data_IF_417570459937
#
_entry.id   IF_417570459937
#
_cell.length_a   1.000
_cell.length_b   1.000
_cell.length_c   1.000
_cell.angle_alpha   90.00
_cell.angle_beta   90.00
_cell.angle_gamma   90.00
#
_symmetry.space_group_name_H-M   'P 1'
#
loop_
_entity.id
_entity.type
_entity.pdbx_description
1 polymer ?
#
# COMPACT_ATOMS: atom_id res chain seq x y z
N UNK A 1 12.76 76.97 -33.01
CA UNK A 1 13.45 76.15 -32.62
C UNK A 1 12.67 75.61 -31.56
N UNK A 2 12.66 76.18 -30.09
CA UNK A 2 11.31 75.83 -28.73
C UNK A 2 10.30 75.27 -28.93
N UNK A 3 9.59 75.17 -30.58
CA UNK A 3 7.89 74.53 -30.36
C UNK A 3 8.43 73.62 -31.16
N UNK A 4 9.54 73.01 -31.91
CA UNK A 4 9.59 72.00 -32.62
C UNK A 4 10.27 71.03 -31.81
N UNK A 5 10.90 71.19 -30.53
CA UNK A 5 11.45 70.24 -29.45
C UNK A 5 10.60 69.75 -28.78
N UNK A 6 10.05 70.73 -28.35
CA UNK A 6 8.31 70.42 -27.34
C UNK A 6 7.52 69.31 -28.28
N UNK A 7 7.43 69.68 -29.53
CA UNK A 7 6.38 68.69 -29.75
C UNK A 7 7.14 67.66 -30.32
N UNK A 8 8.81 67.20 -30.37
CA UNK A 8 9.45 65.88 -31.11
C UNK A 8 9.73 65.55 -29.67
N UNK A 9 9.59 65.79 -28.07
CA UNK A 9 9.47 65.05 -26.70
C UNK A 9 7.83 64.83 -26.77
N UNK A 10 6.53 65.47 -27.06
CA UNK A 10 5.41 65.33 -26.82
C UNK A 10 5.33 63.41 -27.90
N UNK A 11 5.53 63.62 -29.14
CA UNK A 11 5.32 62.80 -29.74
C UNK A 11 6.49 61.32 -29.30
N UNK A 12 7.77 61.32 -28.91
CA UNK A 12 8.53 60.40 -28.07
C UNK A 12 7.83 59.91 -27.15
N UNK A 13 7.22 60.46 -25.99
CA UNK A 13 6.42 60.08 -24.87
C UNK A 13 5.35 59.10 -25.41
N UNK A 14 4.51 59.84 -26.19
CA UNK A 14 3.51 58.74 -26.92
C UNK A 14 4.12 57.32 -27.45
N UNK A 15 4.76 58.08 -28.11
CA UNK A 15 6.15 56.51 -28.92
C UNK A 15 6.51 55.55 -27.73
N UNK A 16 6.74 55.70 -26.76
CA UNK A 16 7.64 55.05 -25.55
C UNK A 16 6.03 54.72 -24.86
N UNK A 17 5.00 55.14 -24.81
CA UNK A 17 4.02 54.60 -23.89
C UNK A 17 3.28 53.28 -24.72
N UNK A 18 3.71 53.80 -25.96
CA UNK A 18 2.94 52.86 -27.03
C UNK A 18 3.51 51.50 -27.16
N UNK A 19 5.25 51.84 -27.07
CA UNK A 19 6.28 50.26 -26.83
C UNK A 19 5.98 49.50 -25.83
N UNK A 20 6.22 50.57 -24.44
CA UNK A 20 6.11 49.67 -23.41
C UNK A 20 4.57 49.22 -23.12
N UNK A 21 3.30 49.48 -23.77
CA UNK A 21 1.97 49.18 -23.31
C UNK A 21 1.95 47.34 -24.46
N UNK A 22 2.53 47.66 -25.61
CA UNK A 22 3.22 46.43 -26.05
C UNK A 22 3.52 45.14 -25.47
N UNK A 23 5.20 45.75 -24.89
CA UNK A 23 6.26 45.52 -24.17
C UNK A 23 5.27 44.19 -22.84
N UNK A 24 4.15 45.20 -22.36
CA UNK A 24 3.16 44.34 -21.35
C UNK A 24 2.39 43.37 -21.21
N UNK A 25 1.87 43.84 -22.68
CA UNK A 25 0.80 42.73 -22.99
C UNK A 25 1.77 41.22 -23.30
N UNK A 26 3.02 41.73 -24.16
CA UNK A 26 3.38 40.52 -24.68
C UNK A 26 3.93 39.94 -23.39
N UNK A 27 4.75 40.39 -22.49
CA UNK A 27 5.21 39.70 -21.02
C UNK A 27 3.81 39.06 -20.30
N UNK A 28 2.19 39.69 -20.67
CA UNK A 28 1.67 38.88 -19.45
C UNK A 28 0.90 37.55 -20.63
N UNK A 29 1.18 38.06 -22.08
CA UNK A 29 0.57 36.55 -22.70
C UNK A 29 1.69 35.65 -22.43
N UNK A 30 3.11 35.86 -22.17
CA UNK A 30 4.05 35.16 -21.73
C UNK A 30 3.99 34.60 -20.65
N UNK A 31 3.55 34.96 -19.91
CA UNK A 31 3.28 34.30 -18.04
C UNK A 31 2.05 34.00 -18.27
N UNK A 32 0.84 34.21 -18.87
CA UNK A 32 0.05 33.25 -18.96
C UNK A 32 0.43 32.29 -19.84
N UNK A 33 1.07 31.92 -20.54
CA UNK A 33 1.18 30.94 -20.96
C UNK A 33 2.42 30.22 -20.27
N UNK A 34 3.39 30.62 -19.34
CA UNK A 34 4.05 29.59 -18.48
C UNK A 34 3.24 29.50 -17.85
N UNK A 35 2.46 29.59 -17.09
CA UNK A 35 1.60 29.94 -16.26
C UNK A 35 0.33 28.57 -16.21
N UNK A 36 0.32 28.26 -17.55
CA UNK A 36 -0.61 27.26 -18.28
C UNK A 36 0.00 26.01 -18.50
N UNK A 37 1.64 25.90 -18.59
CA UNK A 37 2.20 25.40 -18.58
C UNK A 37 2.55 24.43 -17.59
N UNK A 38 2.99 25.48 -16.40
CA UNK A 38 3.57 24.93 -14.85
C UNK A 38 1.79 23.96 -14.60
N UNK A 39 0.42 24.75 -14.72
CA UNK A 39 -0.27 24.02 -14.48
C UNK A 39 -0.31 22.98 -15.02
N UNK A 40 -0.56 22.66 -16.09
CA UNK A 40 -0.66 21.36 -16.79
C UNK A 40 0.55 20.58 -15.97
N UNK A 41 1.54 20.42 -16.14
CA UNK A 41 2.93 20.08 -15.29
C UNK A 41 2.17 19.75 -13.43
N UNK A 42 1.83 20.66 -12.61
CA UNK A 42 1.04 19.98 -11.78
C UNK A 42 0.23 19.22 -11.90
N UNK A 43 -0.54 19.45 -12.69
CA UNK A 43 -1.76 18.67 -12.82
C UNK A 43 -1.60 17.13 -12.98
N UNK A 44 -0.75 16.88 -14.06
CA UNK A 44 0.10 15.58 -14.70
C UNK A 44 0.55 14.88 -13.39
N UNK A 45 1.33 16.08 -12.32
CA UNK A 45 1.87 15.31 -11.42
C UNK A 45 1.27 14.83 -9.95
N UNK A 46 0.00 15.64 -10.32
CA UNK A 46 -0.92 15.36 -9.33
C UNK A 46 -1.66 13.98 -9.92
N UNK A 47 -2.50 13.94 -11.26
CA UNK A 47 -3.22 12.66 -11.74
C UNK A 47 -2.19 11.06 -12.11
N UNK A 48 -0.68 11.15 -12.11
CA UNK A 48 -0.39 10.25 -11.83
C UNK A 48 -0.09 9.35 -10.25
N UNK A 49 -1.09 9.42 -9.17
CA UNK A 49 -0.97 8.40 -8.14
C UNK A 49 -1.30 7.62 -8.72
N UNK A 50 -0.35 6.62 -8.91
CA UNK A 50 -0.63 5.47 -9.34
C UNK A 50 -1.86 4.84 -7.95
N UNK A 51 -2.42 4.64 -8.22
CA UNK A 51 -3.59 3.65 -7.63
C UNK A 51 -3.14 2.48 -7.49
N UNK A 52 -3.04 1.67 -6.46
CA UNK A 52 -2.89 0.40 -6.69
C UNK A 52 -4.03 -0.76 -7.14
N UNK A 53 -3.98 -1.76 -7.65
CA UNK A 53 -5.67 -2.64 -7.92
C UNK A 53 -6.44 -2.87 -6.36
N UNK A 54 -7.42 -2.69 -6.72
CA UNK A 54 -7.88 -3.01 -5.44
C UNK A 54 -8.86 -4.24 -5.46
N UNK A 55 -9.34 -4.73 -4.54
CA UNK A 55 -10.73 -6.00 -4.21
C UNK A 55 -12.11 -5.17 -4.60
N UNK A 56 -12.88 -4.83 -5.02
CA UNK A 56 -14.34 -4.34 -5.15
C UNK A 56 -15.13 -5.09 -4.88
N UNK A 57 -16.25 -5.13 -3.64
CA UNK A 57 -17.11 -5.75 -3.30
C UNK A 57 -18.68 -4.94 -2.68
N UNK A 58 -19.44 -5.63 -2.40
CA UNK A 58 -21.11 -5.02 -2.70
C UNK A 58 -21.41 -4.65 -3.85
N UNK A 59 -22.03 -3.21 -3.68
CA UNK A 59 -23.29 -2.63 -4.83
C UNK A 59 -22.39 -2.45 -6.05
N UNK A 60 -20.69 -2.50 -5.61
CA UNK A 60 -19.95 -1.82 -7.10
C UNK A 60 -19.81 -3.12 -7.73
N UNK A 61 -19.59 -4.31 -7.18
CA UNK A 61 -19.14 -5.28 -7.64
C UNK A 61 -20.63 -5.94 -8.48
N UNK A 62 -22.04 -5.61 -8.23
CA UNK A 62 -22.99 -5.56 -8.31
C UNK A 62 -23.48 -5.25 -9.88
N UNK A 63 -23.59 -3.74 -9.66
CA UNK A 63 -23.76 -2.97 -11.00
C UNK A 63 -22.70 -3.07 -11.98
N UNK A 64 -21.55 -3.83 -11.54
CA UNK A 64 -20.12 -4.03 -12.90
C UNK A 64 -20.53 -5.33 -13.54
N UNK A 65 -21.14 -6.09 -12.72
CA UNK A 65 -21.88 -7.72 -12.98
C UNK A 65 -23.55 -7.46 -14.60
N UNK A 66 -23.40 -6.61 -13.97
CA UNK A 66 -24.98 -6.10 -14.85
C UNK A 66 -24.55 -5.42 -15.77
N UNK A 67 -23.57 -4.76 -16.45
CA UNK A 67 -23.01 -3.92 -17.22
C UNK A 67 -21.93 -4.74 -18.06
N UNK A 68 -21.80 -6.12 -17.82
CA UNK A 68 -20.98 -7.06 -18.44
C UNK A 68 -19.70 -6.65 -18.74
N UNK A 69 -18.91 -5.69 -17.69
CA UNK A 69 -17.79 -5.46 -17.52
C UNK A 69 -16.55 -6.61 -16.16
N UNK A 70 -15.94 -7.18 -17.26
CA UNK A 70 -14.52 -7.71 -16.39
C UNK A 70 -13.96 -7.07 -15.85
N UNK A 71 -14.50 -6.65 -14.31
CA UNK A 71 -13.52 -5.26 -14.15
C UNK A 71 -12.52 -5.79 -12.87
N UNK A 72 -12.12 -6.99 -12.59
CA UNK A 72 -11.13 -8.16 -12.12
C UNK A 72 -10.47 -9.07 -12.72
N UNK A 73 -9.04 -9.01 -12.81
CA UNK A 73 -8.68 -10.33 -12.70
C UNK A 73 -7.17 -10.72 -11.64
N UNK A 74 -6.63 -11.56 -12.32
CA UNK A 74 -5.76 -12.03 -10.98
C UNK A 74 -3.90 -11.74 -11.34
N UNK A 75 -3.28 -11.72 -10.96
CA UNK A 75 -1.92 -11.55 -10.98
C UNK A 75 -0.92 -11.83 -10.31
N UNK A 76 -0.19 -12.91 -10.98
CA UNK A 76 0.87 -13.68 -9.92
C UNK A 76 2.18 -13.53 -10.34
N UNK A 77 3.34 -13.47 -9.63
CA UNK A 77 4.40 -13.76 -10.47
C UNK A 77 5.01 -15.37 -10.14
N UNK A 78 6.47 -15.23 -10.31
CA UNK A 78 7.13 -17.09 -9.86
C UNK A 78 6.65 -17.48 -8.57
N UNK A 79 6.46 -18.63 -8.65
CA UNK A 79 6.17 -19.34 -6.99
C UNK A 79 7.99 -19.36 -6.28
N UNK A 80 7.64 -18.77 -4.66
CA UNK A 80 8.57 -18.87 -3.94
C UNK A 80 8.88 -19.78 -2.98
N UNK A 81 10.04 -20.04 -2.91
CA UNK A 81 10.32 -21.60 -2.47
C UNK A 81 10.29 -20.85 -0.61
N UNK A 82 9.77 -21.78 0.54
CA UNK A 82 9.48 -21.59 1.49
C UNK A 82 10.38 -22.19 2.64
N UNK A 83 11.69 -21.88 3.19
CA UNK A 83 12.60 -22.53 3.73
C UNK A 83 11.92 -23.63 4.87
N UNK A 84 12.86 -24.53 5.12
CA UNK A 84 12.34 -25.45 6.13
C UNK A 84 11.23 -26.26 5.32
N UNK A 85 11.30 -26.49 4.47
CA UNK A 85 10.21 -27.37 3.65
C UNK A 85 10.51 -27.63 2.13
N UNK A 86 9.87 -27.93 1.54
CA UNK A 86 10.09 -28.60 0.16
C UNK A 86 8.96 -28.23 -0.71
N UNK A 87 8.31 -26.90 -0.23
CA UNK A 87 7.23 -26.67 -0.73
C UNK A 87 7.58 -25.01 -1.49
N UNK A 88 6.38 -24.47 -1.98
CA UNK A 88 6.57 -22.94 -2.45
C UNK A 88 4.89 -22.55 -2.00
N UNK A 89 5.48 -20.79 -2.49
CA UNK A 89 4.05 -20.32 -1.57
C UNK A 89 4.06 -19.41 -3.48
N UNK A 90 2.81 -19.30 -3.75
CA UNK A 90 2.33 -18.34 -4.85
C UNK A 90 1.49 -17.15 -4.36
N UNK A 91 1.86 -15.90 -4.03
CA UNK A 91 1.34 -14.44 -4.01
C UNK A 91 0.16 -14.33 -4.75
N UNK A 92 -0.98 -14.60 -4.70
CA UNK A 92 -2.15 -13.88 -5.91
C UNK A 92 -2.77 -12.68 -5.27
N UNK A 93 -2.33 -11.42 -6.46
CA UNK A 93 -2.60 -10.28 -6.13
C UNK A 93 -4.14 -10.36 -7.57
N UNK A 94 -4.63 -8.86 -6.96
CA UNK A 94 -5.82 -8.65 -8.13
C UNK A 94 -5.34 -7.67 -9.08
N UNK A 95 -5.70 -7.74 -10.51
CA UNK A 95 -5.97 -6.54 -11.00
C UNK A 95 -7.35 -6.02 -11.54
N UNK A 96 -7.28 -4.93 -11.40
CA UNK A 96 -8.30 -4.07 -11.73
C UNK A 96 -8.94 -3.50 -13.13
N UNK A 97 -9.39 -3.69 -14.01
CA UNK A 97 -9.82 -3.28 -15.47
C UNK A 97 -10.75 -2.09 -15.39
N UNK A 98 -10.51 -1.04 -15.26
CA UNK A 98 -11.66 0.18 -15.28
C UNK A 98 -12.03 0.22 -16.92
N UNK A 99 -11.72 -0.69 -18.20
CA UNK A 99 -11.66 -0.63 -19.50
C UNK A 99 -12.05 -1.78 -19.90
N UNK A 100 -12.89 -1.82 -21.11
CA UNK A 100 -13.20 -3.29 -21.70
C UNK A 100 -12.33 -3.86 -22.16
N UNK A 101 -12.12 -4.90 -22.30
CA UNK A 101 -10.81 -6.23 -22.98
C UNK A 101 -10.23 -5.48 -24.11
N UNK A 102 -10.89 -5.27 -25.20
CA UNK A 102 -10.51 -4.73 -26.41
C UNK A 102 -9.32 -3.21 -26.31
N UNK A 103 -9.32 -2.52 -25.00
CA UNK A 103 -8.07 -1.01 -24.80
C UNK A 103 -7.17 -1.90 -24.35
N UNK A 104 -7.83 -2.73 -23.44
CA UNK A 104 -6.88 -3.66 -22.41
C UNK A 104 -6.11 -4.28 -23.23
N UNK A 105 -5.85 -5.08 -23.99
CA UNK A 105 -4.89 -5.69 -24.33
C UNK A 105 -3.77 -5.02 -25.06
N UNK A 106 -3.99 -3.81 -25.59
CA UNK A 106 -2.94 -2.84 -26.36
C UNK A 106 -2.02 -2.34 -25.40
N UNK A 107 -3.09 -1.87 -23.78
CA UNK A 107 -2.55 -1.31 -22.76
C UNK A 107 -1.41 -2.48 -21.86
N UNK A 108 -1.52 -3.93 -21.66
CA UNK A 108 -0.99 -4.81 -21.26
C UNK A 108 0.37 -4.97 -21.96
N UNK A 109 0.30 -5.26 -23.56
CA UNK A 109 2.26 -5.16 -23.16
C UNK A 109 2.68 -3.81 -23.52
N UNK A 110 2.57 -2.82 -23.27
CA UNK A 110 2.84 -1.29 -22.91
C UNK A 110 3.28 -1.49 -20.86
N UNK A 111 2.64 -2.34 -20.04
CA UNK A 111 2.47 -2.11 -18.58
C UNK A 111 4.11 -3.59 -18.48
N UNK A 112 3.70 -4.39 -19.38
CA UNK A 112 4.37 -5.74 -18.54
C UNK A 112 6.51 -4.83 -18.92
N UNK A 113 6.43 -3.73 -20.20
CA UNK A 113 8.05 -2.89 -20.21
C UNK A 113 8.30 -2.14 -18.93
N UNK A 114 7.23 -1.99 -17.94
CA UNK A 114 7.53 -0.93 -16.92
C UNK A 114 7.49 -1.69 -15.60
N UNK A 115 7.17 -2.65 -15.56
CA UNK A 115 7.00 -3.41 -14.14
C UNK A 115 7.95 -4.34 -13.78
N UNK A 116 9.64 -4.15 -14.54
CA UNK A 116 11.09 -4.70 -14.00
C UNK A 116 11.52 -4.22 -12.70
N UNK A 117 10.82 -2.96 -12.28
CA UNK A 117 10.95 -2.55 -10.94
C UNK A 117 11.12 -3.67 -10.13
N UNK A 118 11.71 -4.07 -9.30
CA UNK A 118 11.36 -4.88 -8.31
C UNK A 118 11.34 -4.40 -7.02
N UNK A 119 10.01 -4.11 -6.92
CA UNK A 119 8.89 -4.02 -5.95
C UNK A 119 8.12 -5.83 -5.07
N UNK A 120 8.82 -6.29 -4.56
CA UNK A 120 8.59 -7.54 -3.85
C UNK A 120 8.24 -7.16 -2.35
N UNK A 121 7.11 -5.92 -2.53
CA UNK A 121 6.30 -5.67 -1.47
C UNK A 121 5.27 -6.22 -1.61
N UNK A 122 4.97 -7.40 -0.91
CA UNK A 122 3.56 -8.14 -1.18
C UNK A 122 2.41 -7.87 -0.67
N UNK A 123 2.16 -6.39 -1.04
CA UNK A 123 1.14 -5.79 -0.84
C UNK A 123 -0.11 -5.97 -2.19
N UNK A 124 -1.40 -6.04 -1.65
CA UNK A 124 -2.99 -5.75 -2.38
C UNK A 124 -2.39 -7.59 -2.62
N UNK A 125 -2.10 -8.37 -1.79
CA UNK A 125 -2.20 -9.98 -2.18
C UNK A 125 -3.94 -10.52 -1.68
N UNK A 126 -4.43 -11.10 -2.44
CA UNK A 126 -6.02 -11.43 -1.87
C UNK A 126 -5.96 -12.90 -1.99
N UNK A 127 -5.16 -13.80 -1.81
CA UNK A 127 -4.53 -15.41 -1.75
C UNK A 127 -3.69 -15.46 -1.66
N UNK A 128 -3.02 -16.46 -0.82
CA UNK A 128 -1.92 -17.42 -1.27
C UNK A 128 -1.96 -18.67 -1.50
N UNK A 129 -1.32 -19.15 -2.39
CA UNK A 129 -1.37 -20.30 -2.90
C UNK A 129 -0.50 -21.15 -2.47
N UNK A 130 -0.24 -22.38 -1.87
CA UNK A 130 0.60 -23.77 -1.34
C UNK A 130 0.54 -24.93 -2.33
N UNK A 131 1.93 -24.84 -2.75
CA UNK A 131 2.58 -26.42 -3.66
C UNK A 131 3.78 -27.30 -2.85
N UNK A 132 3.65 -27.80 -3.43
CA UNK A 132 4.55 -28.98 -3.06
C UNK A 132 5.90 -28.85 -3.99
N UNK A 133 7.29 -29.94 -4.09
CA UNK A 133 7.86 -29.63 -4.91
C UNK A 133 8.13 -30.14 -6.41
N UNK A 134 6.97 -30.34 -6.50
CA UNK A 134 6.38 -31.10 -8.08
C UNK A 134 5.53 -29.49 -8.70
N UNK A 135 5.21 -28.48 -7.70
CA UNK A 135 4.28 -27.87 -8.21
C UNK A 135 3.32 -28.07 -8.23
N UNK A 136 2.52 -28.73 -7.12
CA UNK A 136 1.25 -29.21 -7.33
C UNK A 136 0.49 -28.27 -6.28
N UNK A 137 -0.77 -27.71 -6.39
CA UNK A 137 -1.16 -27.23 -5.52
C UNK A 137 -1.98 -28.24 -4.53
N UNK A 138 -0.89 -27.54 -3.04
CA UNK A 138 -1.71 -28.19 -1.63
C UNK A 138 -2.90 -27.52 -0.98
N UNK A 139 -2.79 -26.20 -1.11
CA UNK A 139 -3.60 -25.54 -0.65
C UNK A 139 -3.94 -23.87 -0.93
N UNK A 140 -4.90 -23.27 -0.63
CA UNK A 140 -5.18 -22.44 -1.15
C UNK A 140 -5.52 -21.68 0.62
N UNK A 141 -4.84 -20.47 0.86
CA UNK A 141 -4.69 -20.06 2.28
C UNK A 141 -6.32 -19.32 2.93
N UNK A 142 -6.89 -18.55 1.98
CA UNK A 142 -8.29 -17.96 2.12
C UNK A 142 -9.04 -18.76 1.59
N UNK A 143 -10.41 -19.05 2.04
CA UNK A 143 -11.48 -19.65 1.71
C UNK A 143 -13.21 -19.03 1.30
N UNK A 144 -12.61 -17.74 1.37
CA UNK A 144 -13.50 -16.63 1.14
C UNK A 144 -12.76 -15.15 0.57
N UNK A 145 -13.53 -14.75 0.26
CA UNK A 145 -12.65 -13.26 -0.47
C UNK A 145 -11.88 -12.24 1.36
N UNK A 146 -10.85 -12.00 0.73
CA UNK A 146 -10.12 -11.20 1.95
C UNK A 146 -9.17 -10.48 1.20
N UNK A 147 -8.13 -9.71 1.99
CA UNK A 147 -7.36 -9.15 1.53
C UNK A 147 -5.93 -9.42 2.53
N UNK A 148 -4.65 -9.52 1.82
CA UNK A 148 -3.33 -9.88 2.84
C UNK A 148 -3.12 -8.60 2.20
N UNK A 149 -2.69 -8.35 3.62
CA UNK A 149 -1.82 -6.61 3.63
C UNK A 149 -0.27 -6.70 3.52
N UNK A 150 0.36 -7.68 3.96
CA UNK A 150 1.39 -8.34 4.34
C UNK A 150 1.13 -9.84 5.01
N UNK A 151 2.51 -10.36 4.37
CA UNK A 151 2.96 -11.69 5.24
C UNK A 151 4.51 -11.87 5.12
N UNK A 152 4.77 -12.62 5.80
CA UNK A 152 6.39 -12.79 6.66
C UNK A 152 6.28 -14.26 6.65
N UNK A 153 7.25 -15.07 5.76
CA UNK A 153 7.70 -16.43 5.87
C UNK A 153 8.89 -16.74 6.10
N UNK A 154 9.43 -17.95 6.08
CA UNK A 154 11.25 -17.89 6.56
C UNK A 154 11.38 -18.28 4.72
N UNK A 155 12.63 -17.29 4.48
CA UNK A 155 13.24 -17.52 3.51
C UNK A 155 14.53 -18.17 3.77
N UNK A 156 15.25 -18.47 2.41
CA UNK A 156 16.53 -18.84 1.82
C UNK A 156 17.23 -17.69 2.10
N UNK A 157 17.08 -16.47 1.08
CA UNK A 157 17.39 -15.32 0.79
C UNK A 157 17.08 -14.30 1.68
N UNK A 158 17.65 -13.63 1.97
CA UNK A 158 17.70 -12.26 3.03
C UNK A 158 17.43 -11.10 1.74
N UNK A 159 16.56 -10.89 1.03
CA UNK A 159 15.59 -9.89 -0.03
C UNK A 159 15.93 -8.53 0.34
N UNK A 160 16.04 -8.22 1.60
CA UNK A 160 16.24 -7.09 2.37
C UNK A 160 17.29 -6.95 3.51
N UNK A 161 18.18 -7.69 4.28
CA UNK A 161 19.41 -7.45 4.41
C UNK A 161 20.58 -8.27 4.23
N UNK A 162 21.67 -7.40 4.48
CA UNK A 162 23.06 -8.13 4.41
C UNK A 162 23.32 -9.64 5.15
N UNK A 163 22.68 -9.76 5.98
CA UNK A 163 22.42 -10.67 6.57
C UNK A 163 22.20 -12.02 5.72
N UNK A 164 23.22 -12.98 5.55
CA UNK A 164 23.10 -14.07 4.55
C UNK A 164 22.61 -15.27 6.03
N UNK A 165 22.59 -15.05 6.85
CA UNK A 165 22.20 -16.14 7.88
C UNK A 165 20.48 -16.51 7.68
N UNK A 166 20.37 -17.78 7.76
CA UNK A 166 19.42 -18.17 7.37
C UNK A 166 18.42 -17.72 9.22
N UNK A 167 17.20 -17.58 8.71
CA UNK A 167 16.21 -17.85 9.66
C UNK A 167 15.59 -18.87 9.80
N UNK A 168 16.34 -18.96 11.32
CA UNK A 168 16.19 -20.63 12.31
C UNK A 168 15.18 -20.55 12.77
N UNK A 169 14.28 -19.28 13.40
CA UNK A 169 13.51 -19.23 14.73
C UNK A 169 11.98 -18.99 14.09
N UNK A 170 11.91 -18.51 12.88
CA UNK A 170 10.58 -18.19 12.14
C UNK A 170 10.22 -20.02 11.62
N UNK A 171 9.40 -20.56 12.33
CA UNK A 171 8.63 -22.09 11.71
C UNK A 171 7.43 -21.99 11.15
N UNK A 172 6.89 -20.48 11.18
CA UNK A 172 5.35 -20.30 10.83
C UNK A 172 5.33 -19.54 9.86
N UNK A 173 4.17 -19.13 8.96
CA UNK A 173 3.80 -17.75 8.57
C UNK A 173 3.20 -16.97 9.20
N UNK A 174 3.04 -15.18 9.20
CA UNK A 174 2.49 -14.48 9.48
C UNK A 174 1.46 -13.63 8.66
N UNK A 175 0.36 -13.33 8.84
CA UNK A 175 -0.22 -12.54 8.04
C UNK A 175 -1.04 -11.55 8.70
N UNK A 176 -1.20 -10.24 7.52
CA UNK A 176 -2.35 -9.10 8.04
C UNK A 176 -3.52 -9.30 7.20
N UNK A 177 -4.31 -10.00 7.46
CA UNK A 177 -5.31 -10.04 6.82
C UNK A 177 -7.11 -9.09 7.37
N UNK A 178 -7.48 -8.80 6.65
CA UNK A 178 -8.92 -7.93 6.47
C UNK A 178 -9.77 -8.75 5.58
N UNK A 179 -10.87 -9.02 6.16
CA UNK A 179 -12.43 -9.71 5.44
C UNK A 179 -13.15 -8.53 4.95
N UNK A 180 -13.22 -7.23 6.35
CA UNK A 180 -14.74 -7.03 5.92
C UNK A 180 -14.12 -5.69 4.99
N UNK A 181 -14.83 -5.19 4.32
CA UNK A 181 -14.75 -2.85 4.17
C UNK A 181 -15.53 -2.31 5.08
N UNK A 182 -14.39 -2.01 6.24
CA UNK A 182 -14.52 -1.64 6.95
C UNK A 182 -14.64 -0.04 7.68
N UNK A 183 -14.66 0.48 6.18
CA UNK A 183 -14.75 2.17 5.89
C UNK A 183 -15.80 2.36 4.92
N UNK A 184 -16.77 1.01 4.83
CA UNK A 184 -17.93 0.82 3.82
C UNK A 184 -17.75 1.64 2.42
N UNK A 185 -16.45 1.53 1.48
CA UNK A 185 -15.81 2.40 0.65
C UNK A 185 -16.40 1.65 -0.72
N UNK A 186 -16.84 0.12 -0.60
CA UNK A 186 -16.69 -1.12 -1.67
C UNK A 186 -15.54 -1.81 -1.98
N UNK A 187 -14.63 -1.58 -1.19
CA UNK A 187 -13.73 -2.13 -1.58
C UNK A 187 -12.79 -2.55 -0.48
N UNK A 188 -12.23 -3.91 -0.71
CA UNK A 188 -11.42 -4.24 0.33
C UNK A 188 -9.89 -3.99 0.49
N UNK A 189 -9.40 -3.38 0.57
CA UNK A 189 -8.06 -2.72 0.34
C UNK A 189 -7.05 -2.40 1.95
N UNK A 190 -5.74 -2.03 2.12
CA UNK A 190 -4.85 -1.80 2.98
C UNK A 190 -5.58 -0.36 3.69
N UNK A 191 -6.73 0.07 3.69
CA UNK A 191 -7.55 1.00 4.30
C UNK A 191 -8.78 0.42 5.33
N UNK A 192 -8.76 -1.06 5.19
CA UNK A 192 -9.46 -2.07 6.55
C UNK A 192 -8.61 -1.94 6.91
N UNK A 193 -9.54 -2.77 9.02
CA UNK A 193 -9.21 -3.28 9.91
C UNK A 193 -8.58 -4.61 9.38
N UNK A 194 -7.46 -4.86 9.75
CA UNK A 194 -6.85 -6.26 9.52
C UNK A 194 -6.16 -6.85 11.18
N UNK A 195 -6.68 -7.86 10.97
CA UNK A 195 -5.76 -8.89 12.22
C UNK A 195 -4.48 -9.82 11.82
N UNK A 196 -3.61 -9.66 12.96
CA UNK A 196 -2.53 -10.72 12.64
C UNK A 196 -2.85 -11.92 12.65
N UNK A 197 -2.72 -13.17 12.05
CA UNK A 197 -2.97 -14.68 11.68
C UNK A 197 -2.00 -15.43 11.61
N UNK A 198 -1.68 -16.04 12.06
CA UNK A 198 -0.72 -17.53 11.53
C UNK A 198 -0.90 -19.14 11.07
N UNK A 199 -0.05 -19.29 10.05
CA UNK A 199 -0.37 -20.42 9.88
C UNK A 199 0.75 -21.17 9.64
N UNK A 200 1.05 -22.76 9.67
CA UNK A 200 2.11 -23.50 9.06
C UNK A 200 2.31 -23.14 8.02
N UNK A 201 3.78 -23.86 7.37
CA UNK A 201 4.65 -23.64 6.51
C UNK A 201 3.72 -23.74 5.26
N UNK A 202 3.13 -24.90 5.36
CA UNK A 202 2.14 -25.34 3.98
C UNK A 202 0.82 -24.22 4.11
N UNK A 203 0.19 -23.16 4.76
CA UNK A 203 -0.64 -22.56 4.66
C UNK A 203 -1.72 -23.12 5.58
N UNK A 204 -1.25 -24.67 6.04
CA UNK A 204 -2.57 -25.16 7.53
C UNK A 204 -2.60 -24.38 8.26
N UNK A 205 -3.49 -24.76 9.17
CA UNK A 205 -3.89 -24.05 10.49
C UNK A 205 -4.39 -22.79 10.54
N UNK A 206 -4.78 -22.23 9.65
CA UNK A 206 -4.84 -20.78 9.74
C UNK A 206 -5.36 -19.91 11.00
N UNK A 207 -5.37 -19.30 12.28
CA UNK A 207 -5.76 -19.08 13.40
C UNK A 207 -5.69 -17.48 13.36
N UNK A 208 -6.26 -16.86 14.09
CA UNK A 208 -6.51 -15.80 14.01
C UNK A 208 -5.66 -15.34 15.42
N UNK A 209 -4.96 -14.66 15.72
CA UNK A 209 -3.64 -14.09 16.73
C UNK A 209 -4.13 -12.86 17.27
N UNK A 210 -4.85 -11.61 16.76
CA UNK A 210 -5.30 -10.65 17.62
C UNK A 210 -6.98 -10.51 17.04
N UNK A 211 -7.35 -9.63 17.94
CA UNK A 211 -8.91 -9.17 17.60
C UNK A 211 -8.87 -8.04 18.19
N UNK A 212 -9.27 -6.90 17.30
CA UNK A 212 -9.84 -5.73 17.73
C UNK A 212 -9.14 -4.71 17.74
N UNK A 213 -7.38 -5.17 17.41
CA UNK A 213 -6.58 -3.98 17.60
C UNK A 213 -5.71 -3.63 16.18
N UNK A 214 -4.82 -2.76 16.14
CA UNK A 214 -4.22 -2.27 14.86
C UNK A 214 -2.51 -2.52 15.36
N UNK A 215 -2.37 -3.54 14.70
CA UNK A 215 -1.24 -4.79 14.31
C UNK A 215 0.05 -3.63 14.00
N UNK A 216 0.96 -2.80 14.93
CA UNK A 216 2.08 -1.97 14.21
C UNK A 216 2.94 -3.23 13.99
N UNK A 217 3.33 -4.03 14.47
CA UNK A 217 4.96 -4.44 14.42
C UNK A 217 4.79 -5.64 15.15
N UNK A 218 5.08 -7.31 14.48
CA UNK A 218 5.32 -8.15 15.32
C UNK A 218 6.75 -8.81 14.19
N UNK A 219 7.02 -10.04 15.65
CA UNK A 219 8.57 -10.60 15.51
C UNK A 219 8.38 -11.84 16.35
N UNK A 220 9.04 -12.98 15.47
CA UNK A 220 9.06 -13.92 16.17
C UNK A 220 10.47 -13.88 17.62
N UNK A 221 10.37 -14.41 18.71
CA UNK A 221 11.14 -13.92 20.31
C UNK A 221 11.92 -15.27 19.62
N UNK A 222 11.04 -16.52 19.52
CA UNK A 222 11.37 -17.94 19.21
C UNK A 222 10.62 -18.80 18.12
N UNK A 223 10.62 -19.74 17.71
CA UNK A 223 10.09 -21.23 17.81
C UNK A 223 8.53 -21.07 18.47
N UNK A 224 7.91 -20.61 19.69
CA UNK A 224 6.61 -20.51 19.90
C UNK A 224 5.88 -19.50 20.19
N UNK A 225 7.01 -18.36 20.16
CA UNK A 225 6.24 -16.90 20.53
C UNK A 225 7.12 -16.02 19.71
N UNK A 226 5.60 -15.44 19.26
CA UNK A 226 5.84 -13.94 18.74
C UNK A 226 5.35 -12.70 19.97
N UNK A 227 6.42 -11.89 19.85
CA UNK A 227 6.76 -10.38 19.93
C UNK A 227 5.47 -9.21 19.18
N UNK A 228 4.26 -8.41 19.73
CA UNK A 228 2.94 -7.63 18.86
C UNK A 228 3.01 -6.91 19.70
N UNK A 229 3.34 -5.33 18.47
CA UNK A 229 3.17 -4.37 18.91
C UNK A 229 2.02 -3.01 18.16
N UNK A 230 0.93 -3.09 19.37
CA UNK A 230 -0.33 -2.62 18.56
C UNK A 230 -1.04 -1.73 19.30
N UNK A 231 -1.92 -1.05 18.36
CA UNK A 231 -2.93 -0.35 19.21
C UNK A 231 -4.38 -0.10 19.35
N UNK A 232 -5.13 0.20 20.18
CA UNK A 232 -6.34 -0.15 20.24
C UNK A 232 -7.10 0.70 19.06
N UNK A 233 -7.96 -0.16 18.46
CA UNK A 233 -9.15 0.32 17.60
C UNK A 233 -10.14 1.33 18.15
N UNK A 234 -9.51 2.58 19.11
CA UNK A 234 -10.60 3.75 19.80
C UNK A 234 -10.86 4.74 18.74
N UNK A 235 -12.15 5.62 18.86
CA UNK A 235 -11.79 6.90 18.52
C UNK A 235 -10.60 7.94 18.51
N UNK A 236 -9.58 7.64 19.05
CA UNK A 236 -8.48 8.74 19.99
C UNK A 236 -7.70 9.02 18.90
N UNK A 237 -7.51 10.00 18.75
CA UNK A 237 -6.46 10.29 17.13
C UNK A 237 -5.24 10.03 17.20
N UNK A 238 -4.44 9.49 16.50
CA UNK A 238 -3.26 8.29 16.17
C UNK A 238 -2.19 9.28 16.93
N UNK A 239 -1.93 10.33 16.97
CA UNK A 239 -1.11 11.39 17.47
C UNK A 239 -1.63 11.11 19.31
N UNK A 240 -2.65 10.42 19.63
CA UNK A 240 -2.82 9.95 21.17
C UNK A 240 -3.27 8.92 21.45
N UNK A 241 -2.87 7.83 20.31
CA UNK A 241 -3.27 6.22 20.70
C UNK A 241 -1.91 5.98 21.12
N UNK A 242 -2.17 5.12 22.69
CA UNK A 242 -0.96 4.32 23.12
C UNK A 242 -0.53 3.15 22.85
N UNK A 243 0.68 3.16 22.33
CA UNK A 243 1.50 1.65 21.70
C UNK A 243 1.26 0.81 23.30
N UNK A 244 0.95 -0.66 22.55
CA UNK A 244 0.54 -1.60 23.95
C UNK A 244 1.73 -2.65 22.92
N UNK A 245 1.82 -3.66 24.13
CA UNK A 245 2.84 -4.78 23.84
C UNK A 245 2.11 -6.18 24.41
N UNK A 246 2.26 -7.00 23.41
CA UNK A 246 1.94 -8.69 23.76
C UNK A 246 2.63 -9.42 23.76
N UNK A 247 2.61 -10.67 23.96
CA UNK A 247 3.01 -12.01 23.71
C UNK A 247 2.20 -12.80 22.84
N UNK A 248 2.23 -13.75 22.09
CA UNK A 248 1.48 -14.59 21.55
C UNK A 248 2.00 -16.01 21.81
N UNK A 249 1.86 -17.45 22.11
CA UNK A 249 1.80 -18.49 22.50
C UNK A 249 1.31 -19.27 21.56
N UNK A 250 2.33 -19.41 20.59
CA UNK A 250 1.56 -20.32 19.56
C UNK A 250 0.82 -21.67 20.00
N UNK A 251 1.81 -22.85 20.23
CA UNK A 251 1.36 -23.94 20.99
C UNK A 251 0.07 -23.92 21.34
N UNK A 252 -0.17 -22.81 22.55
CA UNK A 252 -1.15 -22.77 23.76
C UNK A 252 -2.19 -21.75 22.60
N UNK A 253 -2.17 -21.27 21.73
CA UNK A 253 -2.87 -20.58 20.76
C UNK A 253 -3.58 -18.90 22.15
N UNK A 254 -2.65 -19.18 22.82
CA UNK A 254 -2.76 -17.35 23.94
C UNK A 254 -2.28 -16.56 23.51
N UNK A 255 -2.64 -15.29 23.68
CA UNK A 255 -2.39 -13.86 23.45
C UNK A 255 -1.95 -13.09 25.13
N UNK A 256 -0.91 -12.49 25.29
CA UNK A 256 -0.82 -12.11 26.92
C UNK A 256 -0.11 -11.33 26.81
N UNK A 257 -0.96 -10.10 27.45
CA UNK A 257 -0.42 -8.91 27.87
C UNK A 257 0.62 -8.54 28.64
N UNK A 258 1.67 -7.43 28.22
CA UNK A 258 2.95 -6.83 28.61
C UNK A 258 2.74 -6.06 30.01
N UNK A 259 1.36 -6.41 30.64
CA UNK A 259 1.14 -5.50 31.78
C UNK A 259 2.17 -4.94 32.66
N UNK A 260 3.27 -5.53 33.04
CA UNK A 260 4.01 -5.06 33.63
C UNK A 260 5.25 -4.14 33.15
N UNK A 261 5.26 -3.99 31.96
CA UNK A 261 6.36 -3.34 30.42
C UNK A 261 5.16 -1.96 30.48
N UNK A 262 3.54 -2.18 30.40
CA UNK A 262 2.72 -0.97 30.20
C UNK A 262 2.93 -0.13 31.29
N UNK A 263 2.98 -0.89 32.76
CA UNK A 263 2.89 0.27 34.26
C UNK A 263 4.74 1.37 34.16
N UNK A 264 5.32 0.08 33.75
CA UNK A 264 6.72 1.14 33.30
C UNK A 264 6.52 2.09 32.78
N UNK A 265 6.02 2.29 31.36
CA UNK A 265 5.49 3.51 30.28
C UNK A 265 4.86 4.22 30.78
N UNK A 266 3.30 4.06 31.46
CA UNK A 266 3.00 5.23 32.53
C UNK A 266 3.68 5.53 33.69
N UNK A 267 4.63 5.14 33.89
CA UNK A 267 5.08 5.74 35.38
C UNK A 267 6.49 6.70 33.92
N UNK A 268 6.89 6.18 33.19
CA UNK A 268 7.60 7.25 32.11
C UNK A 268 6.79 8.16 31.77
N UNK A 269 5.43 8.28 31.18
CA UNK A 269 4.99 9.18 30.72
C UNK A 269 4.48 10.25 31.65
N UNK A 270 4.25 10.19 33.19
CA UNK A 270 4.17 10.74 33.96
C UNK A 270 5.22 11.34 34.24
N UNK A 271 6.33 11.43 34.05
CA UNK A 271 7.32 11.96 34.22
C UNK A 271 8.21 13.09 33.43
N UNK A 272 7.73 12.37 31.85
CA UNK A 272 8.55 12.94 30.91
C UNK A 272 7.43 13.78 30.15
N UNK A 273 6.11 13.46 30.14
CA UNK A 273 5.26 14.60 29.94
C UNK A 273 4.27 14.87 30.65
N UNK A 274 4.37 14.64 31.75
CA UNK A 274 2.89 15.42 32.53
C UNK A 274 3.67 16.25 33.77
#
# INVERSE_FOLDING_TARGET
>A
MGKEIDNMEIKMNKFLKIVWSINGILILVLALFVGAILIEEATRNFSNRYSPPRVIVGKDLEKAKEKGLVLQGLDYNEPKSIRGTDGYLLPVRIKTYEKPKTEAEITEEVFYLKSSIKMDHYQNTVNVVFMDKDFKTTQVLLNKKGFIKSFSYPTSSSDFYDDTRPDTIQQHITYLIGFEDTNKDGVLDSKDKTDLYISGLKGENLVRVTTEVDVLDHSFINTNQILIRYINRDETRREHKREYFAKYYIKENKLEELTSLHTALDELEKFLVK
#
